data_IF_277970596937
#
_entry.id   IF_277970596937
#
_cell.length_a   1.000
_cell.length_b   1.000
_cell.length_c   1.000
_cell.angle_alpha   90.00
_cell.angle_beta   90.00
_cell.angle_gamma   90.00
#
_symmetry.space_group_name_H-M   'P 1'
#
loop_
_entity.id
_entity.type
_entity.pdbx_description
1 polymer ?
#
# COMPACT_ATOMS: atom_id res chain seq x y z
N UNK A 1 20.14 -11.45 30.89
CA UNK A 1 20.83 -11.20 29.79
C UNK A 1 20.55 -12.39 28.34
N UNK A 2 19.41 -11.72 28.00
CA UNK A 2 19.03 -12.82 26.41
C UNK A 2 18.43 -11.85 25.60
N UNK A 3 19.38 -11.55 24.29
CA UNK A 3 19.32 -10.22 23.71
C UNK A 3 18.30 -10.11 23.44
N UNK A 4 17.57 -8.73 23.41
CA UNK A 4 16.55 -8.01 22.31
C UNK A 4 16.87 -8.35 20.73
N UNK A 5 16.11 -9.49 20.49
CA UNK A 5 15.71 -9.28 19.12
C UNK A 5 14.77 -8.15 18.85
N UNK A 6 14.59 -6.99 18.19
CA UNK A 6 13.13 -6.42 17.59
C UNK A 6 12.18 -7.74 17.19
N UNK A 7 11.40 -7.76 18.03
CA UNK A 7 9.84 -8.32 17.26
C UNK A 7 9.70 -7.29 15.86
N UNK A 8 10.58 -7.82 15.03
CA UNK A 8 9.47 -6.92 13.88
C UNK A 8 8.14 -7.98 13.52
N UNK A 9 7.10 -7.19 13.72
CA UNK A 9 6.46 -7.68 13.05
C UNK A 9 6.56 -8.50 11.83
N UNK A 10 5.82 -9.95 11.85
CA UNK A 10 5.64 -10.66 10.64
C UNK A 10 5.23 -9.44 9.59
N UNK A 11 6.30 -9.54 7.61
CA UNK A 11 5.47 -9.44 7.06
C UNK A 11 3.99 -10.07 6.64
N UNK A 12 3.06 -9.30 6.46
CA UNK A 12 1.92 -10.29 5.44
C UNK A 12 2.13 -11.33 4.89
N UNK A 13 3.38 -11.93 4.38
CA UNK A 13 3.66 -13.29 4.08
C UNK A 13 3.70 -14.20 5.14
N UNK A 14 4.32 -13.62 6.27
CA UNK A 14 4.61 -14.53 7.43
C UNK A 14 3.88 -14.40 8.20
N UNK A 15 2.46 -13.56 8.54
CA UNK A 15 1.22 -13.45 9.32
C UNK A 15 0.20 -14.61 9.09
N UNK A 16 0.06 -14.30 7.55
CA UNK A 16 -1.41 -15.09 7.58
C UNK A 16 -1.09 -15.85 6.42
N UNK A 17 -0.36 -16.62 6.27
CA UNK A 17 0.13 -17.95 4.78
C UNK A 17 -0.89 -18.91 5.34
N UNK A 18 -0.89 -19.47 6.69
CA UNK A 18 -0.96 -20.68 7.04
C UNK A 18 -2.61 -20.91 7.38
N UNK A 19 -3.32 -20.51 6.95
CA UNK A 19 -4.98 -20.93 7.26
C UNK A 19 -5.90 -20.47 5.77
N UNK A 20 -5.46 -20.01 4.88
CA UNK A 20 -6.17 -19.49 3.58
C UNK A 20 -6.71 -18.64 3.14
N UNK A 21 -6.21 -17.70 3.84
CA UNK A 21 -6.82 -16.41 4.37
C UNK A 21 -6.11 -15.45 2.79
N UNK A 22 -7.33 -14.66 2.59
CA UNK A 22 -6.95 -14.00 0.69
C UNK A 22 -6.74 -12.27 1.74
N UNK A 23 -6.05 -11.73 1.01
CA UNK A 23 -5.74 -10.19 1.46
C UNK A 23 -5.77 -9.67 0.23
N UNK A 24 -7.10 -8.52 0.12
CA UNK A 24 -7.06 -7.51 -0.95
C UNK A 24 -7.20 -6.14 -0.01
N UNK A 25 -5.74 -5.67 -0.57
CA UNK A 25 -5.48 -4.52 -0.40
C UNK A 25 -6.03 -3.14 -1.63
N UNK A 26 -6.61 -1.45 -1.06
CA UNK A 26 -7.14 -0.86 -2.25
C UNK A 26 -5.54 -0.02 -2.68
N UNK A 27 -5.71 0.23 -3.56
CA UNK A 27 -4.87 1.21 -4.65
C UNK A 27 -5.30 2.27 -4.64
N UNK A 28 -5.41 3.49 -3.87
CA UNK A 28 -6.09 4.98 -3.54
C UNK A 28 -5.34 5.87 -2.99
N UNK A 29 -5.41 7.00 -3.37
CA UNK A 29 -4.58 8.25 -2.76
C UNK A 29 -5.24 9.34 -1.67
N UNK A 30 -6.51 8.53 -1.36
CA UNK A 30 -7.46 9.55 -1.08
C UNK A 30 -7.00 9.53 0.91
N UNK A 31 -7.07 8.17 1.49
CA UNK A 31 -6.66 8.26 2.45
C UNK A 31 -4.52 8.87 2.87
N UNK A 32 -4.16 8.89 1.86
CA UNK A 32 -2.87 9.43 1.78
C UNK A 32 -2.50 10.99 1.31
N UNK A 33 -3.66 11.84 0.76
CA UNK A 33 -3.69 13.14 0.09
C UNK A 33 -4.44 14.46 1.26
N UNK A 34 -3.62 14.70 1.42
CA UNK A 34 -4.06 16.20 2.62
C UNK A 34 -5.61 16.65 1.96
N UNK A 35 -5.78 16.78 0.50
CA UNK A 35 -6.72 16.92 0.20
C UNK A 35 -7.88 16.30 -0.07
N UNK A 36 -8.01 15.19 0.28
CA UNK A 36 -8.35 13.66 0.20
C UNK A 36 -9.28 13.53 -1.21
N UNK A 37 -8.48 13.77 -2.56
CA UNK A 37 -8.72 13.51 -3.57
C UNK A 37 -7.73 12.30 -3.91
N UNK A 38 -8.31 11.17 -4.45
CA UNK A 38 -7.66 9.97 -5.13
C UNK A 38 -6.75 10.38 -6.27
N UNK A 39 -6.24 11.15 -6.63
CA UNK A 39 -4.93 11.33 -7.42
C UNK A 39 -4.28 12.56 -6.97
N UNK A 40 -3.34 12.83 -7.54
CA UNK A 40 -2.26 13.62 -7.53
C UNK A 40 -2.94 15.19 -8.25
N UNK A 41 -3.10 16.16 -7.46
CA UNK A 41 -3.96 17.66 -7.67
C UNK A 41 -2.79 18.65 -8.27
N UNK A 42 -3.01 19.27 -9.72
CA UNK A 42 -2.06 20.75 -9.80
C UNK A 42 -2.98 21.53 -8.87
N UNK A 43 -2.52 22.91 -9.49
CA UNK A 43 -2.71 24.08 -7.99
C UNK A 43 -4.21 24.75 -8.85
N UNK A 44 -4.73 24.14 -9.64
CA UNK A 44 -6.20 24.60 -10.07
C UNK A 44 -6.88 23.40 -10.17
N UNK A 45 -6.26 22.59 -9.12
CA UNK A 45 -7.79 21.38 -9.13
C UNK A 45 -7.98 20.43 -9.93
N UNK A 46 -7.11 19.84 -11.18
CA UNK A 46 -7.05 19.18 -11.85
C UNK A 46 -6.33 17.62 -11.22
N UNK A 47 -7.40 16.69 -11.37
CA UNK A 47 -5.97 15.80 -11.40
C UNK A 47 -5.37 15.51 -12.29
N UNK A 48 -3.78 15.17 -12.05
CA UNK A 48 -2.47 14.95 -13.16
C UNK A 48 -2.95 13.43 -13.45
N UNK A 49 -3.76 12.99 -14.24
CA UNK A 49 -4.15 11.54 -14.58
C UNK A 49 -2.71 10.38 -14.62
N UNK A 50 -1.78 10.99 -15.78
CA UNK A 50 -0.79 10.03 -15.64
C UNK A 50 0.25 10.12 -15.05
N UNK A 51 0.55 10.87 -13.75
CA UNK A 51 1.44 11.15 -12.97
C UNK A 51 0.85 10.13 -11.80
N UNK A 52 -0.71 10.18 -11.40
CA UNK A 52 -1.37 9.48 -10.55
C UNK A 52 -1.08 7.95 -10.65
N UNK A 53 -1.89 7.76 -12.12
CA UNK A 53 -1.38 6.47 -12.55
C UNK A 53 0.23 5.67 -12.31
N UNK A 54 0.96 6.83 -12.60
CA UNK A 54 2.51 6.06 -12.51
C UNK A 54 2.34 6.06 -10.91
N UNK A 55 2.12 6.47 -10.23
CA UNK A 55 2.34 6.35 -8.24
C UNK A 55 1.55 4.95 -8.28
N UNK A 56 0.47 4.85 -8.70
CA UNK A 56 -0.33 4.11 -8.35
C UNK A 56 -0.18 2.53 -8.62
N UNK A 57 0.43 2.83 -9.72
CA UNK A 57 1.19 1.54 -10.03
C UNK A 57 2.78 0.71 -9.17
N UNK A 58 2.84 1.94 -8.25
CA UNK A 58 4.20 1.64 -7.55
C UNK A 58 4.24 1.05 -6.39
N UNK A 59 2.48 1.73 -5.76
CA UNK A 59 1.58 1.09 -4.39
C UNK A 59 1.02 0.08 -4.68
N UNK A 60 0.44 -0.31 -5.92
CA UNK A 60 0.17 -1.88 -6.32
C UNK A 60 1.48 -2.63 -6.08
N UNK A 61 2.51 -2.53 -6.42
CA UNK A 61 3.85 -3.19 -6.62
C UNK A 61 4.28 -3.64 -5.01
N UNK A 62 3.78 -2.38 -4.35
CA UNK A 62 4.86 -2.59 -2.99
C UNK A 62 3.61 -3.19 -2.24
N UNK A 63 2.43 -3.17 -2.54
CA UNK A 63 1.71 -3.83 -1.73
C UNK A 63 1.56 -5.46 -2.08
N UNK A 64 1.94 -5.81 -3.27
CA UNK A 64 1.94 -7.25 -3.73
C UNK A 64 3.13 -8.05 -3.48
N UNK A 65 4.37 -6.41 -3.02
CA UNK A 65 5.58 -7.36 -2.58
C UNK A 65 5.29 -7.57 -0.90
N UNK A 66 4.81 -6.97 -0.29
CA UNK A 66 4.57 -7.40 1.16
C UNK A 66 3.40 -8.38 1.00
N UNK A 67 2.89 -9.11 0.46
CA UNK A 67 2.15 -10.46 0.38
C UNK A 67 0.37 -10.03 0.01
N UNK A 68 0.13 -8.98 -0.02
CA UNK A 68 -1.14 -8.67 -0.66
C UNK A 68 -1.38 -9.85 -1.89
N UNK A 69 -2.07 -10.56 -1.79
CA UNK A 69 -2.71 -11.78 -2.52
C UNK A 69 -3.88 -10.92 -4.13
N UNK A 70 -4.95 -9.82 -3.58
CA UNK A 70 -4.77 -8.70 -4.69
C UNK A 70 -5.28 -7.31 -4.46
N UNK A 71 -4.67 -6.52 -5.41
CA UNK A 71 -4.73 -5.24 -5.08
C UNK A 71 -5.38 -4.75 -6.34
#
# INVERSE_FOLDING_TARGET
MLQGQEMLSPTGEEAFNDNGLVIYTDVNFDEYSSSGHGGIIREDGVILNDETIHQLRKQAVSQARTGADVV
#
